data_IF_064403666836
#
_entry.id   IF_064403666836
#
_cell.length_a   1.000
_cell.length_b   1.000
_cell.length_c   1.000
_cell.angle_alpha   90.00
_cell.angle_beta   90.00
_cell.angle_gamma   90.00
#
_symmetry.space_group_name_H-M   'P 1'
#
loop_
_entity.id
_entity.type
_entity.pdbx_description
1 polymer ?
#
# COMPACT_ATOMS: atom_id res chain seq x y z
N UNK A 1 -17.07 -58.31 -9.85
CA UNK A 1 -16.08 -57.51 -10.19
C UNK A 1 -16.44 -55.72 -10.56
N UNK A 2 -17.79 -56.04 -11.40
CA UNK A 2 -18.02 -54.70 -11.59
C UNK A 2 -18.51 -53.31 -10.57
N UNK A 3 -18.16 -53.41 -9.01
CA UNK A 3 -18.71 -52.62 -7.71
C UNK A 3 -17.52 -51.98 -7.62
N UNK A 4 -16.33 -52.43 -8.00
CA UNK A 4 -14.90 -51.63 -7.95
C UNK A 4 -14.74 -50.84 -8.73
N UNK A 5 -14.91 -50.71 -9.80
CA UNK A 5 -14.37 -50.16 -10.71
C UNK A 5 -15.59 -48.85 -10.58
N UNK A 6 -16.48 -49.05 -10.46
CA UNK A 6 -17.80 -47.40 -10.08
C UNK A 6 -17.20 -47.11 -8.82
N UNK A 7 -16.86 -47.80 -8.02
CA UNK A 7 -16.66 -47.39 -6.74
C UNK A 7 -15.27 -46.28 -6.49
N UNK A 8 -14.32 -46.85 -7.79
CA UNK A 8 -13.09 -46.14 -7.73
C UNK A 8 -12.91 -44.78 -8.49
N UNK A 9 -14.62 -44.87 -9.64
CA UNK A 9 -14.47 -43.42 -10.07
C UNK A 9 -15.05 -42.58 -9.37
N UNK A 10 -16.25 -42.88 -8.15
CA UNK A 10 -16.64 -42.26 -7.32
C UNK A 10 -15.82 -41.90 -6.11
N UNK A 11 -14.87 -42.43 -5.87
CA UNK A 11 -13.59 -42.25 -5.15
C UNK A 11 -12.80 -40.76 -5.67
N UNK A 12 -12.65 -41.24 -6.89
CA UNK A 12 -11.78 -39.93 -7.47
C UNK A 12 -12.17 -38.84 -7.81
N UNK A 13 -13.78 -39.07 -8.02
CA UNK A 13 -14.16 -37.67 -8.05
C UNK A 13 -14.58 -36.89 -6.91
N UNK A 14 -14.58 -37.57 -5.99
CA UNK A 14 -14.57 -37.10 -4.55
C UNK A 14 -13.47 -36.50 -4.25
N UNK A 15 -12.04 -37.35 -4.87
CA UNK A 15 -11.00 -36.55 -4.26
C UNK A 15 -10.85 -35.39 -5.08
N UNK A 16 -11.21 -35.26 -6.62
CA UNK A 16 -10.69 -34.20 -7.22
C UNK A 16 -11.55 -32.62 -6.91
N UNK A 17 -12.92 -33.03 -6.34
CA UNK A 17 -13.80 -32.08 -5.97
C UNK A 17 -12.94 -31.42 -4.41
N UNK A 18 -12.42 -32.44 -3.61
CA UNK A 18 -11.79 -31.76 -2.27
C UNK A 18 -10.35 -31.34 -3.01
N UNK A 19 -9.61 -31.61 -3.96
CA UNK A 19 -8.49 -31.27 -3.98
C UNK A 19 -8.79 -29.42 -5.01
N UNK A 20 -9.99 -29.15 -5.76
CA UNK A 20 -10.04 -28.21 -6.16
C UNK A 20 -10.76 -27.49 -5.37
N UNK A 21 -11.21 -27.79 -4.50
CA UNK A 21 -12.38 -26.83 -3.18
C UNK A 21 -10.25 -26.25 -2.14
N UNK A 22 -9.22 -27.24 -2.07
CA UNK A 22 -8.51 -27.06 -1.47
C UNK A 22 -7.39 -25.83 -1.87
N UNK A 23 -7.65 -25.69 -3.71
CA UNK A 23 -7.26 -24.81 -4.72
C UNK A 23 -7.92 -23.87 -4.79
N UNK A 24 -9.03 -24.03 -4.53
CA UNK A 24 -10.07 -22.83 -4.47
C UNK A 24 -9.78 -22.04 -3.12
N UNK A 25 -9.57 -22.45 -1.92
CA UNK A 25 -9.55 -22.23 -0.81
C UNK A 25 -8.29 -21.56 -0.70
N UNK A 26 -6.72 -21.59 -1.67
CA UNK A 26 -5.82 -20.89 -1.56
C UNK A 26 -6.04 -20.18 -2.78
N UNK A 27 -6.25 -20.02 -3.70
CA UNK A 27 -6.69 -19.33 -4.37
C UNK A 27 -7.80 -18.13 -4.60
N UNK A 28 -8.91 -18.81 -3.57
CA UNK A 28 -9.88 -17.42 -3.14
C UNK A 28 -9.42 -16.27 -1.74
N UNK A 29 -8.10 -16.80 -1.35
CA UNK A 29 -7.12 -15.55 -0.27
C UNK A 29 -6.82 -14.86 -1.34
N UNK A 30 -6.62 -14.70 -2.63
CA UNK A 30 -5.96 -14.11 -3.42
C UNK A 30 -6.65 -13.94 -5.03
N UNK A 31 -7.85 -14.39 -4.99
CA UNK A 31 -8.83 -14.46 -5.62
C UNK A 31 -10.11 -13.51 -5.20
N UNK A 32 -9.92 -12.22 -4.15
CA UNK A 32 -11.12 -11.27 -4.08
C UNK A 32 -10.86 -10.66 -5.36
N UNK A 33 -13.05 -10.85 -5.78
CA UNK A 33 -13.33 -10.60 -6.75
C UNK A 33 -12.63 -9.09 -7.23
N UNK A 34 -12.32 -8.96 -8.91
CA UNK A 34 -11.75 -7.89 -9.32
C UNK A 34 -12.42 -6.52 -9.72
N UNK A 35 -13.84 -6.28 -8.67
CA UNK A 35 -14.57 -5.66 -9.07
C UNK A 35 -14.99 -4.40 -7.89
N UNK A 36 -13.88 -4.46 -6.66
CA UNK A 36 -13.63 -3.78 -5.83
C UNK A 36 -11.89 -3.11 -5.72
N UNK A 37 -11.45 -3.64 -6.71
CA UNK A 37 -9.91 -2.73 -7.21
C UNK A 37 -10.32 -1.14 -7.19
N UNK A 38 -9.43 -0.46 -6.23
CA UNK A 38 -9.26 0.88 -6.67
C UNK A 38 -9.03 1.40 -7.71
N UNK A 39 -9.21 2.08 -8.66
CA UNK A 39 -8.19 2.40 -10.11
C UNK A 39 -6.49 2.48 -9.28
N UNK A 40 -6.26 1.77 -10.30
CA UNK A 40 -4.55 1.15 -10.10
C UNK A 40 -3.43 2.62 -9.66
N UNK A 41 -3.31 2.75 -8.77
CA UNK A 41 -2.57 4.42 -8.71
C UNK A 41 -3.23 5.35 -7.25
N UNK A 42 -3.96 5.28 -6.96
CA UNK A 42 -4.89 5.88 -5.52
C UNK A 42 -4.36 6.73 -4.54
N UNK A 43 -3.39 5.42 -4.45
CA UNK A 43 -2.20 5.91 -2.91
C UNK A 43 -0.68 6.52 -4.01
N UNK A 44 -0.92 6.52 -5.08
CA UNK A 44 0.42 7.14 -6.06
C UNK A 44 -0.29 8.40 -6.32
N UNK A 45 -1.56 8.72 -6.47
CA UNK A 45 -2.29 10.22 -6.73
C UNK A 45 -2.15 10.96 -5.10
N UNK A 46 -2.52 10.26 -3.87
CA UNK A 46 -2.82 10.93 -2.76
C UNK A 46 -1.13 11.02 -2.61
N UNK A 47 -0.20 10.46 -2.24
CA UNK A 47 1.39 10.95 -2.52
C UNK A 47 2.21 11.63 -3.69
N UNK A 48 1.10 12.42 -4.47
CA UNK A 48 1.88 12.94 -5.68
C UNK A 48 1.77 14.99 -4.81
N UNK A 49 1.37 15.04 -3.64
CA UNK A 49 1.21 16.26 -3.49
C UNK A 49 0.77 16.02 -1.54
N UNK A 50 2.28 15.57 -1.20
CA UNK A 50 1.97 14.93 0.90
C UNK A 50 1.96 16.04 1.45
N UNK A 51 1.29 16.35 2.39
CA UNK A 51 1.15 16.64 3.17
C UNK A 51 2.49 17.51 4.14
N UNK A 52 3.43 16.08 4.64
CA UNK A 52 4.53 16.38 5.06
C UNK A 52 5.87 15.19 4.58
N UNK A 53 6.82 15.44 4.34
CA UNK A 53 7.54 14.44 3.85
C UNK A 53 9.25 14.50 4.26
N UNK A 54 9.90 14.26 4.78
CA UNK A 54 10.92 13.67 5.36
C UNK A 54 11.43 12.57 5.36
N UNK A 55 13.15 12.41 4.96
CA UNK A 55 13.56 10.95 4.43
C UNK A 55 13.02 9.97 3.70
N UNK A 56 12.44 9.02 4.32
CA UNK A 56 11.72 7.90 3.30
C UNK A 56 10.31 8.20 3.64
N UNK A 57 10.10 9.24 4.50
CA UNK A 57 8.57 8.83 4.80
C UNK A 57 7.72 10.21 4.30
N UNK A 58 6.31 9.88 3.54
CA UNK A 58 5.52 10.89 3.16
C UNK A 58 4.34 10.45 4.11
N UNK A 59 3.96 11.42 4.26
CA UNK A 59 2.59 11.27 5.13
C UNK A 59 1.02 12.68 4.45
N UNK A 60 -0.03 12.02 4.35
CA UNK A 60 -1.43 12.69 4.09
C UNK A 60 -2.13 12.68 4.84
N UNK A 61 -3.04 13.74 5.00
CA UNK A 61 -3.82 13.63 5.69
C UNK A 61 -5.15 14.35 5.87
N UNK A 62 -6.05 13.35 6.28
CA UNK A 62 -7.76 13.82 6.26
C UNK A 62 -8.59 15.08 6.66
N UNK A 63 -7.60 16.11 7.72
CA UNK A 63 -8.61 17.08 7.62
C UNK A 63 -8.41 18.17 6.78
N UNK A 64 -9.49 18.83 6.89
CA UNK A 64 -9.57 20.40 5.93
C UNK A 64 -9.10 21.80 6.86
N UNK A 65 -8.78 21.59 8.23
CA UNK A 65 -7.64 22.76 9.41
C UNK A 65 -6.44 21.48 9.41
N UNK A 66 -5.14 22.25 8.80
CA UNK A 66 -4.04 21.56 9.25
C UNK A 66 -3.70 21.83 10.37
N UNK A 67 -4.26 22.10 11.49
CA UNK A 67 -3.42 22.59 12.66
C UNK A 67 -4.28 21.30 13.48
N UNK A 68 -5.40 20.17 13.14
CA UNK A 68 -5.66 19.06 13.80
C UNK A 68 -5.12 17.81 14.46
N UNK A 69 -4.31 17.82 15.75
CA UNK A 69 -3.44 17.30 15.53
C UNK A 69 -4.05 15.69 16.00
N UNK A 70 -5.41 15.55 16.32
CA UNK A 70 -6.11 14.35 15.78
C UNK A 70 -5.94 13.60 14.97
N UNK A 71 -5.90 14.73 13.76
CA UNK A 71 -6.04 14.07 12.25
C UNK A 71 -5.57 13.11 12.03
N UNK A 72 -6.34 12.23 11.49
CA UNK A 72 -5.79 10.56 10.92
C UNK A 72 -5.44 11.14 9.70
N UNK A 73 -4.13 10.04 9.39
CA UNK A 73 -3.85 10.34 7.88
C UNK A 73 -3.00 8.96 7.69
N UNK A 74 -2.41 8.88 6.41
CA UNK A 74 -1.70 7.59 5.58
C UNK A 74 -0.38 7.80 5.96
N UNK A 75 0.48 7.41 6.18
CA UNK A 75 2.02 7.38 5.98
C UNK A 75 2.51 6.78 4.87
N UNK A 76 3.58 6.93 4.14
CA UNK A 76 3.76 6.16 2.70
C UNK A 76 5.57 5.86 3.62
N UNK A 77 6.18 4.39 3.63
CA UNK A 77 7.39 4.60 3.82
C UNK A 77 8.20 3.99 2.33
N UNK A 78 9.38 4.32 2.17
CA UNK A 78 9.63 4.47 0.56
C UNK A 78 10.71 3.24 0.90
N UNK A 79 10.70 2.09 0.28
CA UNK A 79 12.11 0.88 0.84
C UNK A 79 12.27 0.56 -0.61
N UNK A 80 13.69 1.27 -0.97
CA UNK A 80 14.41 0.68 -1.72
C UNK A 80 15.23 -0.82 -2.02
N UNK A 81 15.27 -1.05 -2.66
CA UNK A 81 15.93 -2.43 -2.91
C UNK A 81 17.32 -3.12 -3.32
N UNK A 82 18.08 -3.45 -2.14
CA UNK A 82 19.49 -2.83 -2.28
C UNK A 82 20.59 -3.85 -3.62
N UNK A 83 19.74 -4.88 -3.54
CA UNK A 83 19.99 -6.03 -4.26
C UNK A 83 20.36 -6.21 -5.56
N UNK A 84 20.77 -5.28 -6.66
CA UNK A 84 20.96 -5.07 -7.49
C UNK A 84 22.01 -4.50 -8.31
N UNK A 85 22.77 -4.46 -7.40
CA UNK A 85 24.56 -3.65 -7.18
C UNK A 85 25.71 -4.74 -6.78
N UNK A 86 25.34 -5.96 -7.57
CA UNK A 86 26.31 -6.94 -7.46
C UNK A 86 26.18 -8.71 -8.28
N UNK A 87 26.14 -8.46 -9.38
CA UNK A 87 27.16 -9.38 -10.01
C UNK A 87 27.23 -9.32 -11.59
N UNK A 88 27.58 -7.88 -11.98
CA UNK A 88 27.71 -8.01 -13.26
C UNK A 88 29.45 -7.92 -14.11
N UNK A 89 29.84 -9.51 -13.76
CA UNK A 89 30.99 -9.23 -14.40
C UNK A 89 31.03 -10.68 -15.64
N UNK A 90 31.06 -10.10 -16.98
CA UNK A 90 31.40 -10.37 -18.17
C UNK A 90 29.36 -10.67 -18.90
N UNK A 91 29.47 -10.21 -20.29
CA UNK A 91 29.43 -10.07 -21.53
C UNK A 91 28.14 -9.47 -21.82
N UNK A 92 27.98 -8.26 -22.77
CA UNK A 92 27.48 -7.99 -23.82
C UNK A 92 26.00 -7.38 -24.48
N UNK A 93 25.75 -6.90 -25.35
CA UNK A 93 25.69 -5.45 -25.34
C UNK A 93 24.22 -4.37 -25.78
N UNK A 94 24.79 -3.55 -25.96
CA UNK A 94 22.93 -2.45 -25.44
C UNK A 94 22.10 -2.96 -26.24
N UNK A 95 20.72 -2.90 -25.55
CA UNK A 95 19.32 -2.27 -25.62
C UNK A 95 18.67 -2.49 -24.40
N UNK A 96 18.13 -1.76 -23.54
CA UNK A 96 17.47 -1.98 -22.97
C UNK A 96 17.62 -2.70 -21.02
N UNK A 97 18.46 -2.61 -20.60
CA UNK A 97 18.83 -2.65 -18.66
C UNK A 97 18.69 -1.15 -18.24
N UNK A 98 17.20 -0.79 -18.47
CA UNK A 98 16.49 -0.13 -17.75
C UNK A 98 16.51 -0.92 -15.98
N UNK A 99 17.20 -0.59 -15.52
CA UNK A 99 17.50 -1.16 -14.11
C UNK A 99 16.96 -0.13 -13.61
N UNK A 100 15.49 -0.36 -13.12
CA UNK A 100 14.24 0.34 -12.17
C UNK A 100 14.68 -0.72 -10.89
N UNK A 101 15.25 -0.14 -10.18
CA UNK A 101 15.30 -0.65 -8.96
C UNK A 101 14.60 0.13 -8.00
N UNK A 102 13.49 -1.01 -8.18
CA UNK A 102 11.71 -1.04 -7.60
C UNK A 102 11.72 -0.84 -6.82
N UNK A 103 11.74 0.28 -6.45
CA UNK A 103 11.38 1.16 -4.98
C UNK A 103 10.26 0.35 -4.65
N UNK A 104 9.65 -0.60 -3.62
CA UNK A 104 8.30 -0.46 -2.83
C UNK A 104 8.06 0.84 -1.59
N UNK A 105 6.66 0.22 -1.45
CA UNK A 105 5.65 0.80 -0.65
C UNK A 105 5.28 0.52 0.34
N UNK A 106 5.55 0.65 1.63
CA UNK A 106 5.03 0.56 2.62
C UNK A 106 3.30 1.68 3.32
N UNK A 107 2.33 0.82 3.78
CA UNK A 107 1.77 2.25 4.40
C UNK A 107 1.41 1.68 5.80
N UNK A 108 1.10 2.78 6.51
CA UNK A 108 0.36 2.57 8.10
C UNK A 108 -0.58 4.61 8.28
N UNK A 109 -2.13 3.94 8.46
CA UNK A 109 -2.58 4.62 9.63
C UNK A 109 -2.07 5.37 10.79
N UNK A 110 -1.60 6.47 10.87
CA UNK A 110 -1.39 7.52 11.56
C UNK A 110 -1.91 9.13 11.92
N UNK A 111 -1.82 9.45 13.57
CA UNK A 111 -2.29 11.08 13.39
C UNK A 111 -1.24 11.93 12.62
N UNK A 112 -1.71 13.05 13.12
CA UNK A 112 -0.87 14.16 12.90
C UNK A 112 0.39 14.10 13.78
N UNK A 113 -0.20 14.29 15.22
CA UNK A 113 0.90 14.44 16.53
C UNK A 113 1.54 12.82 16.61
N UNK A 114 1.30 12.00 16.02
CA UNK A 114 2.45 11.21 15.83
C UNK A 114 3.29 10.91 14.59
N UNK A 115 2.82 11.89 13.40
CA UNK A 115 3.96 12.01 12.39
C UNK A 115 4.85 13.34 12.77
N UNK A 116 4.44 14.33 13.68
CA UNK A 116 5.31 15.15 13.74
C UNK A 116 6.42 14.50 15.29
N UNK A 117 6.05 13.82 16.00
CA UNK A 117 6.63 12.87 16.73
C UNK A 117 7.65 12.30 16.06
N UNK A 118 7.36 11.69 15.13
CA UNK A 118 8.05 10.88 14.23
C UNK A 118 9.87 11.90 13.04
N UNK A 119 9.03 12.88 12.84
CA UNK A 119 9.69 14.42 12.84
C UNK A 119 10.89 15.15 13.54
N UNK A 120 10.31 14.91 14.88
CA UNK A 120 11.32 15.28 16.71
C UNK A 120 12.42 14.10 16.47
N UNK A 121 12.04 12.80 16.61
CA UNK A 121 12.55 11.92 16.57
C UNK A 121 13.71 11.41 16.30
N UNK A 122 14.20 12.79 15.62
CA UNK A 122 16.25 12.80 15.40
C UNK A 122 16.11 12.07 13.66
N UNK A 123 17.53 12.08 13.11
CA UNK A 123 17.65 12.15 11.63
C UNK A 123 17.95 10.80 11.02
N UNK A 124 18.10 9.68 12.39
CA UNK A 124 18.16 8.40 11.69
C UNK A 124 16.63 7.31 11.44
N UNK A 125 16.82 6.90 10.21
CA UNK A 125 15.61 6.40 9.92
C UNK A 125 15.32 5.23 10.69
N UNK A 126 16.62 4.90 11.05
CA UNK A 126 15.79 3.07 12.09
C UNK A 126 15.56 3.47 13.18
N UNK A 127 15.73 4.39 13.47
CA UNK A 127 15.01 5.36 14.76
C UNK A 127 13.57 5.51 14.78
N UNK A 128 13.75 6.21 13.61
CA UNK A 128 12.09 6.12 13.33
C UNK A 128 11.40 5.33 13.32
N UNK A 129 11.60 4.55 12.46
CA UNK A 129 11.14 2.89 12.13
C UNK A 129 10.53 2.06 13.68
N UNK A 130 11.95 2.24 14.27
CA UNK A 130 11.67 1.46 15.79
C UNK A 130 10.29 2.04 16.90
N UNK A 131 10.47 3.27 17.01
CA UNK A 131 9.35 4.46 17.45
C UNK A 131 8.25 4.09 16.76
N UNK A 132 8.19 3.92 15.79
CA UNK A 132 6.84 3.55 14.42
C UNK A 132 6.32 1.88 14.82
N UNK A 133 7.52 1.05 14.99
CA UNK A 133 6.79 -0.55 15.48
C UNK A 133 6.74 -0.78 16.76
N UNK A 134 7.57 0.09 17.69
CA UNK A 134 7.62 -0.59 19.41
C UNK A 134 6.73 0.55 19.76
N UNK A 135 6.89 1.92 19.97
CA UNK A 135 6.28 3.08 20.68
C UNK A 135 5.21 3.41 20.45
N UNK A 136 4.76 3.29 18.69
CA UNK A 136 3.61 3.53 18.48
C UNK A 136 2.61 2.29 18.49
N UNK A 137 3.23 1.22 18.17
CA UNK A 137 2.16 0.01 17.89
C UNK A 137 1.45 0.35 16.30
N UNK A 138 1.88 0.95 15.57
CA UNK A 138 1.50 1.11 14.02
C UNK A 138 1.74 -0.67 13.11
N UNK A 139 0.78 -0.47 12.36
CA UNK A 139 0.74 -1.68 11.41
C UNK A 139 1.38 -1.63 9.86
N UNK A 140 2.47 -1.78 10.07
CA UNK A 140 2.50 -1.43 8.36
C UNK A 140 2.12 -2.59 7.70
N UNK A 141 1.34 -2.11 6.37
CA UNK A 141 0.54 -2.76 5.36
C UNK A 141 0.86 -1.95 3.78
N UNK A 142 1.05 -3.08 2.97
CA UNK A 142 0.86 -3.49 1.89
C UNK A 142 0.18 -2.86 0.77
N UNK A 143 0.31 -2.21 -0.71
CA UNK A 143 -0.78 -1.49 -1.28
C UNK A 143 -2.21 -2.05 -1.26
N UNK A 144 -2.09 -3.70 -1.32
CA UNK A 144 -3.56 -3.98 -1.47
C UNK A 144 -4.35 -3.64 0.11
N UNK A 145 -3.35 -4.14 0.81
CA UNK A 145 -4.01 -4.60 2.27
C UNK A 145 -4.28 -2.85 2.94
N UNK A 146 -4.05 -1.79 2.53
CA UNK A 146 -3.80 -0.62 2.70
C UNK A 146 -5.24 -0.26 2.38
N UNK A 147 -5.53 -0.29 0.66
CA UNK A 147 -6.80 0.28 -0.07
C UNK A 147 -8.15 -0.67 0.34
N UNK A 148 -7.82 -2.02 1.31
CA UNK A 148 -8.68 -3.01 1.47
C UNK A 148 -9.23 -2.00 3.00
N UNK A 149 -8.60 -2.05 3.94
CA UNK A 149 -8.60 -1.38 5.32
C UNK A 149 -9.09 -0.18 5.63
N UNK A 150 -8.24 0.45 4.71
CA UNK A 150 -7.85 2.02 4.54
C UNK A 150 -8.82 2.95 4.20
N UNK A 151 -10.08 2.30 3.17
CA UNK A 151 -10.63 2.81 2.14
C UNK A 151 -11.65 3.70 2.55
N UNK A 152 -12.33 4.01 3.68
CA UNK A 152 -12.66 5.45 4.51
C UNK A 152 -12.31 6.22 4.19
N UNK A 153 -10.60 5.76 5.12
CA UNK A 153 -9.25 6.86 5.26
C UNK A 153 -9.33 7.69 4.20
N UNK A 154 -8.75 6.72 3.15
CA UNK A 154 -8.51 7.00 1.87
C UNK A 154 -9.70 7.71 1.17
N UNK A 155 -10.20 7.65 1.16
CA UNK A 155 -11.92 8.66 0.97
C UNK A 155 -11.46 10.33 1.24
N UNK A 156 -11.49 10.04 2.55
CA UNK A 156 -11.41 11.45 3.14
C UNK A 156 -10.19 11.95 3.17
N UNK A 157 -9.22 11.52 3.09
CA UNK A 157 -7.86 12.15 2.52
C UNK A 157 -8.16 12.93 1.19
N UNK A 158 -8.94 11.76 0.47
CA UNK A 158 -8.97 12.38 -1.03
C UNK A 158 -9.71 13.85 -1.36
N UNK A 159 -11.18 13.76 -0.16
CA UNK A 159 -12.00 14.54 -0.47
C UNK A 159 -11.56 15.87 0.11
N UNK A 160 -10.63 15.74 0.96
CA UNK A 160 -9.69 16.88 1.63
C UNK A 160 -8.36 17.73 0.78
N UNK A 161 -8.01 16.58 0.54
CA UNK A 161 -7.76 16.94 -0.89
C UNK A 161 -8.09 17.79 -1.69
N UNK A 162 -8.97 17.54 -2.32
CA UNK A 162 -10.13 17.92 -3.12
C UNK A 162 -10.30 19.29 -2.94
N UNK A 163 -10.94 19.72 -1.79
CA UNK A 163 -11.24 20.93 -1.19
C UNK A 163 -10.38 21.38 -0.71
N UNK A 164 -9.16 21.57 -0.30
CA UNK A 164 -7.80 22.47 -0.38
C UNK A 164 -7.32 23.44 -1.37
N UNK A 165 -7.46 22.36 -2.56
CA UNK A 165 -7.53 22.63 -4.15
C UNK A 165 -8.54 23.74 -4.58
N UNK A 166 -9.31 23.52 -4.00
CA UNK A 166 -10.77 24.68 -4.68
C UNK A 166 -10.66 25.81 -3.54
N UNK A 167 -10.27 25.89 -2.67
CA UNK A 167 -10.03 27.27 -2.04
C UNK A 167 -8.53 27.80 -1.90
N UNK A 168 -7.85 27.16 -2.86
CA UNK A 168 -6.70 28.21 -3.58
C UNK A 168 -6.59 27.98 -4.73
N UNK A 169 -7.67 28.03 -5.61
CA UNK A 169 -8.10 28.82 -6.64
C UNK A 169 -9.90 29.61 -6.80
N UNK A 170 -9.50 31.14 -6.46
CA UNK A 170 -10.29 31.81 -6.51
C UNK A 170 -10.84 31.72 -7.66
N UNK A 171 -12.38 31.60 -8.34
CA UNK A 171 -12.73 31.82 -9.43
C UNK A 171 -12.51 33.20 -9.68
N UNK A 172 -11.69 33.19 -10.64
CA UNK A 172 -11.93 34.89 -10.90
C UNK A 172 -12.75 35.09 -11.69
N UNK A 173 -14.00 35.46 -11.52
CA UNK A 173 -15.33 35.49 -12.20
C UNK A 173 -14.77 37.42 -12.47
N UNK A 174 -14.34 37.34 -14.32
CA UNK A 174 -14.31 38.75 -14.75
C UNK A 174 -15.65 39.10 -15.01
N UNK A 175 -16.57 39.87 -14.74
CA UNK A 175 -17.72 40.26 -15.46
C UNK A 175 -17.56 41.50 -15.90
#
# INVERSE_FOLDING_TARGET
MHGALLSGLREASRILRASQSRVDSDHKKYALQKSLRPPDGILEDLFTEPDLEFSRFSFVFSSMTPDDPQSMGLLRITLENPHLEGDQKDQEPAAEKEAHQKAFHLYAAISREQANQLQLAGDDDRGRLELLCKDLSVKLMGYDSTCDTGNSLILSIQSAQKARKRLRCPKDFKF
#
